data_IF_989735126200
#
_entry.id   IF_989735126200
#
_cell.length_a   1.000
_cell.length_b   1.000
_cell.length_c   1.000
_cell.angle_alpha   90.00
_cell.angle_beta   90.00
_cell.angle_gamma   90.00
#
_symmetry.space_group_name_H-M   'P 1'
#
loop_
_entity.id
_entity.type
_entity.pdbx_description
1 polymer ?
#
# COMPACT_ATOMS: atom_id res chain seq x y z
N UNK A 1 -16.93 10.38 -3.85
CA UNK A 1 -17.56 9.72 -5.36
C UNK A 1 -17.45 8.02 -4.37
N UNK A 2 -18.29 7.08 -5.37
CA UNK A 2 -18.22 5.99 -5.31
C UNK A 2 -17.61 5.53 -6.50
N UNK A 3 -15.90 5.59 -7.50
CA UNK A 3 -15.48 5.30 -8.22
C UNK A 3 -15.54 3.43 -8.83
N UNK A 4 -16.26 2.76 -8.15
CA UNK A 4 -16.52 1.32 -8.54
C UNK A 4 -17.93 1.49 -8.75
N UNK A 5 -18.62 2.06 -8.71
CA UNK A 5 -19.94 2.28 -9.13
C UNK A 5 -20.39 2.54 -10.44
N UNK A 6 -21.06 2.18 -11.31
CA UNK A 6 -21.60 2.54 -12.89
C UNK A 6 -21.82 3.88 -12.63
N UNK A 7 -21.52 4.89 -13.55
CA UNK A 7 -21.00 4.80 -15.08
C UNK A 7 -19.04 4.10 -15.20
N UNK A 8 -18.26 4.54 -13.85
CA UNK A 8 -17.13 4.13 -14.39
C UNK A 8 -16.64 2.41 -14.33
N UNK A 9 -15.44 2.56 -14.96
CA UNK A 9 -14.44 0.98 -15.05
C UNK A 9 -13.49 1.35 -14.72
N UNK A 10 -12.33 0.12 -13.80
CA UNK A 10 -11.71 0.31 -13.71
C UNK A 10 -11.02 -1.31 -13.84
N UNK A 11 -9.88 -1.27 -14.88
CA UNK A 11 -8.70 -1.93 -15.41
C UNK A 11 -7.74 -1.95 -14.42
N UNK A 12 -7.72 -3.50 -13.93
CA UNK A 12 -5.78 -4.09 -13.59
C UNK A 12 -5.75 -4.98 -14.02
N UNK A 13 -4.47 -5.21 -14.70
CA UNK A 13 -3.95 -6.20 -15.14
C UNK A 13 -2.65 -6.07 -15.68
N UNK A 14 -2.32 -7.17 -16.29
CA UNK A 14 -1.12 -7.16 -17.42
C UNK A 14 -0.67 -6.10 -18.01
N UNK A 15 -0.16 -5.04 -17.62
CA UNK A 15 0.06 -3.70 -18.44
C UNK A 15 0.22 -3.96 -20.35
N UNK A 16 1.10 -5.05 -20.54
CA UNK A 16 1.30 -5.25 -21.97
C UNK A 16 0.42 -5.79 -22.55
N UNK A 17 -0.67 -6.24 -22.23
CA UNK A 17 -2.48 -6.54 -22.58
C UNK A 17 -3.43 -5.21 -22.37
N UNK A 18 -3.12 -4.51 -21.84
CA UNK A 18 -3.86 -3.12 -21.70
C UNK A 18 -3.45 -2.21 -22.31
N UNK A 19 -1.47 -2.31 -22.66
CA UNK A 19 -1.46 -1.34 -23.78
C UNK A 19 -1.54 -2.11 -25.29
N UNK A 20 -1.72 -3.14 -25.23
CA UNK A 20 -1.90 -3.51 -27.01
C UNK A 20 -3.47 -3.45 -27.28
N UNK A 21 -4.23 -3.23 -25.89
CA UNK A 21 -5.95 -3.28 -26.29
C UNK A 21 -6.09 -1.54 -26.69
N UNK A 22 -4.88 -0.24 -25.95
CA UNK A 22 -4.95 0.68 -26.33
C UNK A 22 -4.63 0.84 -27.69
N UNK A 23 -3.73 0.15 -28.46
CA UNK A 23 -2.48 0.70 -29.52
C UNK A 23 -1.66 0.74 -29.37
N UNK A 24 -0.30 0.60 -30.06
CA UNK A 24 1.05 0.31 -30.35
C UNK A 24 1.69 1.24 -31.29
N UNK A 25 0.91 1.75 -32.53
CA UNK A 25 1.03 2.47 -33.38
C UNK A 25 -0.40 3.27 -33.94
N UNK A 26 -0.02 3.88 -34.74
CA UNK A 26 -1.12 4.91 -35.23
C UNK A 26 -2.44 4.06 -35.77
N UNK A 27 -2.42 3.17 -36.60
CA UNK A 27 -3.06 2.33 -37.49
C UNK A 27 -3.58 1.26 -36.39
N UNK A 28 -3.16 0.69 -35.25
CA UNK A 28 -3.87 0.14 -34.05
C UNK A 28 -4.14 -0.06 -33.12
N UNK A 29 -4.07 1.76 -33.27
CA UNK A 29 -5.00 2.36 -31.89
C UNK A 29 -6.35 2.31 -32.33
N UNK A 30 -7.41 2.18 -31.16
CA UNK A 30 -8.97 1.99 -31.23
C UNK A 30 -9.88 3.40 -31.37
N UNK A 31 -8.64 4.36 -30.98
CA UNK A 31 -9.30 5.52 -30.81
C UNK A 31 -8.09 6.87 -31.38
N UNK A 32 -8.46 7.41 -31.81
CA UNK A 32 -7.23 8.49 -32.29
C UNK A 32 -6.12 9.07 -31.19
N UNK A 33 -4.92 8.71 -30.82
CA UNK A 33 -4.01 9.07 -30.10
C UNK A 33 -4.09 8.29 -28.87
N UNK A 34 -4.70 7.15 -28.35
CA UNK A 34 -4.77 6.47 -27.33
C UNK A 34 -3.39 5.53 -27.42
N UNK A 35 -2.50 5.24 -28.04
CA UNK A 35 -1.59 4.75 -27.91
C UNK A 35 -0.26 5.27 -27.13
N UNK A 36 -0.77 7.01 -27.14
CA UNK A 36 0.14 7.78 -26.34
C UNK A 36 0.00 7.16 -24.73
N UNK A 37 -1.34 6.92 -24.55
CA UNK A 37 -1.50 6.25 -23.05
C UNK A 37 -0.32 4.99 -22.43
N UNK A 38 -0.01 4.11 -23.65
CA UNK A 38 0.63 3.23 -23.65
C UNK A 38 1.89 3.19 -22.81
N UNK A 39 2.63 3.90 -23.10
CA UNK A 39 4.01 4.30 -22.57
C UNK A 39 3.79 4.69 -21.18
N UNK A 40 2.63 5.53 -20.48
CA UNK A 40 2.30 5.11 -18.88
C UNK A 40 2.02 3.85 -18.17
N UNK A 41 1.91 2.77 -19.10
CA UNK A 41 1.68 1.61 -18.69
C UNK A 41 2.33 0.52 -18.25
N UNK A 42 3.44 0.85 -16.98
CA UNK A 42 4.98 0.54 -16.45
C UNK A 42 4.38 -0.17 -15.46
N UNK A 43 4.71 -1.09 -14.53
CA UNK A 43 4.98 -1.47 -13.26
C UNK A 43 3.46 -1.96 -12.94
N UNK A 44 3.01 -1.15 -11.49
CA UNK A 44 1.79 -1.37 -10.96
C UNK A 44 0.41 -0.49 -11.00
N UNK A 45 0.14 -0.53 -12.38
CA UNK A 45 -0.89 0.65 -13.03
C UNK A 45 -2.01 0.10 -13.39
N UNK A 46 -3.15 1.04 -13.97
CA UNK A 46 -4.65 0.44 -14.79
C UNK A 46 -5.06 1.22 -15.07
N UNK A 47 -5.87 1.37 -15.73
CA UNK A 47 -7.37 1.75 -16.52
C UNK A 47 -8.47 2.33 -15.78
N UNK A 48 -8.86 3.57 -15.42
CA UNK A 48 -9.91 3.85 -15.24
C UNK A 48 -11.14 4.62 -16.46
N UNK A 49 -11.60 4.13 -16.74
CA UNK A 49 -12.86 4.50 -17.68
C UNK A 49 -13.86 5.31 -17.10
N UNK A 50 -14.33 6.80 -17.23
CA UNK A 50 -14.89 7.89 -16.66
C UNK A 50 -15.59 8.49 -17.10
N UNK A 51 -17.27 9.15 -17.12
CA UNK A 51 -17.67 10.48 -17.62
C UNK A 51 -17.71 11.41 -16.82
N UNK A 52 -16.26 11.39 -15.59
CA UNK A 52 -16.47 12.65 -14.71
C UNK A 52 -15.35 13.43 -15.08
N UNK A 53 -15.34 14.90 -15.21
CA UNK A 53 -14.53 15.74 -15.10
C UNK A 53 -13.11 15.83 -14.49
N UNK A 54 -11.81 15.66 -15.15
CA UNK A 54 -10.83 15.24 -14.72
C UNK A 54 -10.33 16.03 -13.24
N UNK A 55 -10.86 17.14 -12.84
CA UNK A 55 -10.71 17.42 -11.56
C UNK A 55 -11.58 16.83 -10.59
N UNK A 56 -12.49 16.54 -10.58
CA UNK A 56 -13.09 15.77 -9.92
C UNK A 56 -12.30 14.31 -9.62
N UNK A 57 -12.01 13.90 -10.41
CA UNK A 57 -10.88 12.09 -10.31
C UNK A 57 -9.94 12.84 -10.05
N UNK A 58 -8.98 13.58 -9.78
CA UNK A 58 -8.03 14.13 -9.02
C UNK A 58 -7.99 14.46 -7.67
N UNK A 59 -9.03 15.18 -7.21
CA UNK A 59 -9.74 15.23 -5.96
C UNK A 59 -9.89 14.52 -5.53
N UNK A 60 -10.47 13.34 -5.85
CA UNK A 60 -10.82 12.08 -5.06
C UNK A 60 -10.27 11.36 -4.56
N UNK A 61 -9.27 11.15 -5.76
CA UNK A 61 -7.97 10.19 -5.47
C UNK A 61 -7.14 10.57 -4.31
N UNK A 62 -6.68 12.18 -4.40
CA UNK A 62 -5.54 13.23 -3.52
C UNK A 62 -6.54 13.03 -2.22
N UNK A 63 -7.83 13.15 -1.96
CA UNK A 63 -8.42 12.03 -0.48
C UNK A 63 -8.25 10.79 -0.45
N UNK A 64 -7.71 10.25 -1.50
CA UNK A 64 -7.95 8.79 -0.53
C UNK A 64 -6.71 8.27 0.12
N UNK A 65 -6.39 8.45 1.26
CA UNK A 65 -5.13 8.01 1.93
C UNK A 65 -5.74 6.59 2.61
N UNK A 66 -5.49 5.05 2.40
CA UNK A 66 -6.07 4.35 3.44
C UNK A 66 -4.43 3.65 4.30
N UNK A 67 -4.47 4.11 5.42
CA UNK A 67 -3.55 3.13 6.05
C UNK A 67 -3.34 2.02 5.85
N UNK A 68 -2.38 1.27 5.57
CA UNK A 68 -1.92 -0.42 5.59
C UNK A 68 -1.15 -1.11 6.21
N UNK A 69 -1.20 -2.21 5.75
CA UNK A 69 0.14 -2.45 6.56
C UNK A 69 1.29 -2.66 5.57
N UNK A 70 2.43 -2.05 5.55
CA UNK A 70 3.90 -2.31 5.18
C UNK A 70 4.27 -3.84 4.20
N UNK A 71 4.90 -3.63 3.22
CA UNK A 71 5.22 -4.71 2.30
C UNK A 71 6.59 -4.56 2.30
N UNK A 72 6.90 -6.06 1.65
CA UNK A 72 8.78 -6.08 2.14
C UNK A 72 8.95 -5.43 0.73
N UNK A 73 9.95 -4.98 0.95
CA UNK A 73 10.88 -3.74 0.28
C UNK A 73 10.80 -2.74 -0.01
N UNK A 74 9.25 -2.20 0.99
CA UNK A 74 8.84 -0.40 1.42
C UNK A 74 9.73 -0.32 2.23
N UNK A 75 10.24 1.05 2.42
CA UNK A 75 11.33 1.87 3.24
C UNK A 75 10.28 2.04 4.85
N UNK A 76 11.00 2.00 5.89
CA UNK A 76 10.03 1.63 7.12
C UNK A 76 10.21 3.49 7.63
N UNK A 77 8.63 4.24 7.85
CA UNK A 77 8.42 5.06 8.08
C UNK A 77 9.05 5.67 9.12
N UNK A 78 8.63 4.69 10.25
CA UNK A 78 9.60 5.01 11.43
C UNK A 78 10.20 3.34 12.21
N UNK A 79 11.29 4.20 13.54
CA UNK A 79 11.43 3.00 14.18
C UNK A 79 10.13 2.14 15.07
N UNK A 80 10.32 0.86 15.17
CA UNK A 80 9.70 0.19 16.23
C UNK A 80 10.24 -0.75 17.18
N UNK A 81 9.65 -0.46 18.30
CA UNK A 81 10.58 -1.67 18.92
C UNK A 81 9.09 -1.40 20.61
N UNK A 82 9.78 -2.99 20.49
CA UNK A 82 8.75 -3.80 21.31
C UNK A 82 9.95 -3.88 22.70
N UNK A 83 8.60 -3.26 23.62
CA UNK A 83 9.44 -3.24 25.00
C UNK A 83 10.00 -4.48 25.45
N UNK A 84 11.03 -4.50 26.78
CA UNK A 84 10.86 -5.58 27.66
C UNK A 84 10.11 -5.66 28.52
N UNK A 85 10.01 -7.48 28.89
CA UNK A 85 8.60 -7.29 29.66
C UNK A 85 7.42 -7.99 29.00
N UNK A 86 6.02 -7.97 29.77
CA UNK A 86 5.25 -8.54 28.59
C UNK A 86 4.48 -8.31 27.76
N UNK A 87 4.64 -8.70 26.91
CA UNK A 87 4.31 -8.55 25.22
C UNK A 87 3.13 -8.31 25.08
N UNK A 88 2.50 -6.89 24.90
CA UNK A 88 1.26 -6.82 24.72
C UNK A 88 0.67 -6.75 22.93
N UNK A 89 -0.42 -6.82 22.68
CA UNK A 89 -1.40 -6.65 21.42
C UNK A 89 -0.76 -5.74 20.56
N UNK A 90 -0.28 -4.02 21.08
CA UNK A 90 0.40 -3.07 20.12
C UNK A 90 1.72 -3.02 20.15
N UNK A 91 2.37 -4.33 20.42
CA UNK A 91 4.00 -4.10 21.18
C UNK A 91 4.16 -2.65 21.17
N UNK A 92 3.84 -2.09 22.20
CA UNK A 92 4.31 -0.39 22.70
C UNK A 92 3.71 0.57 22.07
N UNK A 93 3.23 0.83 20.82
CA UNK A 93 2.45 1.96 20.51
C UNK A 93 1.82 2.50 21.39
N UNK A 94 1.20 2.28 22.57
CA UNK A 94 -0.45 2.79 23.47
C UNK A 94 0.08 2.39 24.30
N UNK A 95 -0.44 2.70 25.65
CA UNK A 95 0.38 2.52 27.20
C UNK A 95 -0.51 1.45 27.60
N UNK A 96 0.35 0.78 27.64
CA UNK A 96 0.11 -1.01 28.49
C UNK A 96 -1.60 -0.91 28.82
N UNK A 97 -1.98 0.22 30.20
CA UNK A 97 -3.32 0.45 30.58
C UNK A 97 -4.01 0.31 29.68
N UNK A 98 -4.09 0.41 28.72
CA UNK A 98 -5.09 0.38 27.33
C UNK A 98 -4.86 -0.27 26.33
N UNK A 99 -3.72 -1.73 26.45
CA UNK A 99 -3.89 -2.52 25.73
C UNK A 99 -3.92 -3.92 26.30
N UNK A 100 -4.03 -4.95 25.82
CA UNK A 100 -4.32 -6.38 25.99
C UNK A 100 -3.45 -6.91 25.93
N UNK A 101 -2.64 -7.91 26.81
CA UNK A 101 -1.45 -8.89 26.30
C UNK A 101 -1.93 -9.22 25.43
N UNK A 102 -0.35 -10.18 24.66
CA UNK A 102 -0.80 -10.65 23.43
C UNK A 102 -1.13 -11.72 23.79
N UNK A 103 -2.10 -12.52 22.63
CA UNK A 103 -2.72 -13.97 22.86
C UNK A 103 -1.37 -15.18 23.17
N UNK A 104 -1.62 -16.05 23.77
CA UNK A 104 -0.28 -17.07 24.51
C UNK A 104 -0.10 -18.10 23.01
N UNK A 105 -1.16 -17.92 22.33
CA UNK A 105 -1.12 -18.69 21.13
C UNK A 105 0.08 -18.45 19.90
N UNK A 106 -0.04 -17.12 20.22
CA UNK A 106 0.85 -16.53 18.70
C UNK A 106 2.75 -16.66 19.41
N UNK A 107 2.77 -17.19 20.31
CA UNK A 107 4.53 -17.31 20.87
C UNK A 107 4.80 -18.27 19.94
N UNK A 108 4.55 -19.42 19.57
CA UNK A 108 5.56 -19.77 18.08
C UNK A 108 5.90 -18.97 17.01
N UNK A 109 4.79 -18.27 16.53
CA UNK A 109 5.04 -17.92 15.33
C UNK A 109 5.88 -16.31 15.64
N UNK A 110 6.00 -15.63 16.94
CA UNK A 110 6.52 -14.59 17.00
C UNK A 110 8.54 -15.29 17.14
N UNK A 111 8.44 -16.50 17.52
CA UNK A 111 9.74 -17.06 17.85
C UNK A 111 10.82 -17.18 16.38
N UNK A 112 9.32 -17.85 15.45
CA UNK A 112 9.40 -18.42 14.18
C UNK A 112 10.03 -17.18 13.04
N UNK A 113 9.72 -16.00 13.73
CA UNK A 113 10.08 -14.20 13.32
C UNK A 113 11.02 -13.85 13.58
N UNK A 114 12.03 -14.94 14.42
CA UNK A 114 13.41 -14.39 15.26
C UNK A 114 13.00 -13.33 16.30
N UNK A 115 11.43 -13.18 16.80
CA UNK A 115 11.59 -12.53 18.57
C UNK A 115 12.00 -13.69 19.20
N UNK A 116 13.00 -13.08 20.17
CA UNK A 116 13.53 -13.66 21.51
C UNK A 116 12.90 -13.98 23.04
N UNK A 117 11.51 -14.37 22.20
CA UNK A 117 10.19 -14.43 23.22
C UNK A 117 10.33 -15.86 24.09
N UNK A 118 9.34 -15.65 25.43
CA UNK A 118 9.29 -16.86 26.31
C UNK A 118 7.70 -16.98 26.91
N UNK A 119 7.33 -17.79 27.27
CA UNK A 119 6.28 -17.65 28.36
C UNK A 119 6.21 -17.63 29.71
N UNK A 120 6.09 -16.77 30.82
CA UNK A 120 6.12 -16.60 31.89
C UNK A 120 4.66 -16.39 32.15
N UNK A 121 3.83 -17.36 33.47
CA UNK A 121 3.05 -17.37 34.11
C UNK A 121 1.86 -17.11 32.81
N UNK A 122 1.66 -17.92 31.57
CA UNK A 122 0.94 -18.18 30.04
C UNK A 122 1.26 -16.71 29.60
N UNK A 123 1.76 -15.69 30.17
CA UNK A 123 2.09 -14.52 29.21
C UNK A 123 3.38 -14.34 28.51
N UNK A 124 3.04 -13.99 27.17
CA UNK A 124 4.46 -13.70 26.30
C UNK A 124 5.24 -12.69 26.60
N UNK A 125 6.19 -13.35 27.10
CA UNK A 125 7.60 -11.74 27.74
C UNK A 125 8.92 -12.33 26.65
N UNK A 126 9.07 -10.95 27.13
CA UNK A 126 10.46 -10.49 25.80
C UNK A 126 11.86 -10.02 27.57
N UNK A 127 12.69 -10.37 27.47
CA UNK A 127 13.85 -10.38 28.33
C UNK A 127 14.44 -8.85 28.31
N UNK A 128 14.77 -8.63 27.05
CA UNK A 128 15.21 -6.99 26.23
C UNK A 128 14.13 -6.49 25.20
N UNK A 129 14.19 -5.16 25.19
CA UNK A 129 13.54 -4.81 23.87
C UNK A 129 14.08 -5.33 22.29
N UNK A 130 13.29 -5.26 21.46
CA UNK A 130 13.34 -5.63 20.59
C UNK A 130 12.54 -4.73 19.25
N UNK A 131 13.65 -4.39 18.35
CA UNK A 131 13.27 -3.38 17.52
C UNK A 131 13.13 -4.25 16.08
N UNK A 132 12.01 -4.21 15.66
CA UNK A 132 11.53 -4.94 14.35
C UNK A 132 12.58 -4.46 13.27
N UNK A 133 11.81 -2.51 13.03
CA UNK A 133 12.99 -2.29 12.20
C UNK A 133 13.20 -0.82 12.69
N UNK A 134 14.46 -0.20 11.62
CA UNK A 134 14.05 1.41 12.06
C UNK A 134 14.12 1.98 10.87
N UNK A 135 13.89 3.24 11.11
CA UNK A 135 13.58 4.60 10.20
C UNK A 135 14.35 4.28 8.72
N UNK A 136 13.74 4.12 7.95
CA UNK A 136 14.87 4.01 6.68
C UNK A 136 15.24 2.83 6.10
N UNK A 137 14.79 2.15 6.91
CA UNK A 137 15.13 0.51 6.30
C UNK A 137 14.52 0.27 5.14
N UNK A 138 14.70 -0.60 4.53
CA UNK A 138 13.66 -1.23 3.59
C UNK A 138 13.70 -2.73 3.97
N UNK A 139 12.19 -2.94 4.27
CA UNK A 139 11.91 -3.78 5.35
C UNK A 139 11.44 -5.38 4.26
N UNK A 140 11.56 -6.46 5.57
CA UNK A 140 11.75 -7.63 4.87
C UNK A 140 10.55 -8.42 5.22
N UNK A 141 9.99 -9.65 4.85
CA UNK A 141 9.10 -10.39 4.82
C UNK A 141 8.69 -10.54 6.46
N UNK A 142 9.84 -10.96 7.29
CA UNK A 142 9.64 -11.17 8.80
C UNK A 142 9.28 -9.65 9.70
N UNK A 143 9.64 -8.88 8.95
CA UNK A 143 9.43 -7.45 9.99
C UNK A 143 7.98 -7.15 9.68
N UNK A 144 7.59 -6.95 8.29
CA UNK A 144 6.06 -6.94 7.49
C UNK A 144 5.00 -7.32 8.40
N UNK A 145 5.64 -8.98 8.48
CA UNK A 145 4.70 -9.34 9.04
C UNK A 145 4.27 -9.42 10.70
N UNK A 146 6.13 -8.80 11.54
CA UNK A 146 5.58 -8.41 13.00
C UNK A 146 4.71 -7.18 12.91
N UNK A 147 5.23 -6.69 11.96
CA UNK A 147 4.60 -5.20 12.23
C UNK A 147 2.76 -5.68 12.22
N UNK A 148 2.72 -6.75 11.12
CA UNK A 148 0.67 -6.71 10.80
C UNK A 148 0.55 -7.68 12.30
N UNK A 149 1.10 -8.31 13.09
CA UNK A 149 0.72 -8.99 14.37
C UNK A 149 0.11 -8.16 15.35
N UNK A 150 1.22 -6.85 15.17
CA UNK A 150 1.23 -5.64 16.26
C UNK A 150 0.08 -4.56 15.81
N UNK A 151 -0.57 -4.87 14.96
CA UNK A 151 -1.22 -4.01 13.67
C UNK A 151 -0.67 -2.33 13.82
N UNK A 152 0.41 -2.35 13.33
CA UNK A 152 1.34 -1.52 12.69
C UNK A 152 0.93 -0.88 11.29
N UNK A 153 0.08 -0.80 10.83
CA UNK A 153 -0.03 -0.17 9.68
C UNK A 153 0.87 1.47 9.31
N UNK A 154 1.80 0.91 8.86
CA UNK A 154 2.53 2.50 8.42
C UNK A 154 2.98 2.56 6.93
N UNK A 155 2.24 2.08 5.97
CA UNK A 155 2.19 2.10 4.87
C UNK A 155 0.92 2.90 3.93
N UNK A 156 0.87 4.01 3.68
CA UNK A 156 -0.25 4.56 2.86
C UNK A 156 -0.33 4.27 1.53
N UNK A 157 -1.93 3.41 1.05
CA UNK A 157 -1.94 3.68 -0.07
C UNK A 157 -3.19 4.25 -0.51
N UNK A 158 -1.96 5.04 -1.57
CA UNK A 158 -2.24 6.04 -2.57
C UNK A 158 -2.68 5.92 -4.08
N UNK A 159 -3.17 6.29 -4.59
CA UNK A 159 -3.61 6.16 -5.76
C UNK A 159 -2.82 6.94 -6.82
N UNK A 160 -1.73 7.19 -7.80
CA UNK A 160 -1.29 8.50 -8.43
C UNK A 160 -2.12 8.55 -10.21
N UNK A 161 -2.34 9.47 -10.45
CA UNK A 161 -3.08 9.61 -11.70
C UNK A 161 -1.87 10.28 -12.46
N UNK A 162 -1.30 8.76 -13.33
CA UNK A 162 -0.04 9.53 -14.43
C UNK A 162 -0.91 10.35 -15.74
N UNK A 163 -1.79 10.20 -16.05
CA UNK A 163 -2.50 10.88 -17.83
C UNK A 163 -3.57 10.49 -17.62
N UNK A 164 -3.99 10.90 -18.57
CA UNK A 164 -5.90 10.69 -19.35
C UNK A 164 -5.70 11.37 -20.77
N UNK A 165 -6.71 10.59 -21.25
CA UNK A 165 -7.15 10.90 -22.55
C UNK A 165 -8.35 11.47 -23.12
N UNK A 166 -8.85 12.53 -23.20
CA UNK A 166 -10.48 13.08 -23.37
C UNK A 166 -10.69 12.45 -24.76
N UNK A 167 -11.68 11.64 -24.99
CA UNK A 167 -12.76 11.77 -26.44
C UNK A 167 -13.43 13.10 -27.01
N UNK A 168 -13.40 14.08 -26.02
CA UNK A 168 -13.32 15.25 -26.58
C UNK A 168 -12.72 15.55 -27.49
N UNK A 169 -11.32 15.83 -27.33
CA UNK A 169 -10.30 16.30 -27.79
C UNK A 169 -9.60 15.13 -28.65
N UNK A 170 -9.56 14.18 -28.13
CA UNK A 170 -8.67 13.21 -28.80
C UNK A 170 -7.18 13.34 -28.48
N UNK A 171 -6.86 14.28 -27.03
CA UNK A 171 -5.57 14.35 -26.79
C UNK A 171 -5.16 13.44 -25.66
N UNK A 172 -3.81 13.42 -24.94
CA UNK A 172 -3.54 13.11 -23.94
C UNK A 172 -3.03 14.06 -23.09
N UNK A 173 -3.53 14.23 -21.62
CA UNK A 173 -2.93 15.03 -20.78
C UNK A 173 -1.98 13.99 -20.08
N UNK A 174 -0.52 14.70 -19.44
CA UNK A 174 -0.26 14.42 -18.42
C UNK A 174 -0.42 14.89 -17.25
N UNK A 175 -0.59 14.23 -15.50
CA UNK A 175 -0.83 14.78 -14.66
C UNK A 175 0.52 14.63 -14.18
N UNK A 176 1.44 15.78 -13.45
CA UNK A 176 2.41 16.01 -13.14
C UNK A 176 2.02 15.39 -11.48
N UNK A 177 3.01 14.57 -10.98
CA UNK A 177 2.74 13.83 -10.21
C UNK A 177 2.45 14.35 -9.06
N UNK A 178 1.67 15.06 -8.12
CA UNK A 178 1.81 16.22 -7.17
C UNK A 178 3.39 15.29 -6.53
N UNK A 179 4.54 16.69 -6.07
CA UNK A 179 5.10 16.24 -5.31
C UNK A 179 4.80 15.95 -3.92
N UNK A 180 5.57 14.29 -3.41
CA UNK A 180 5.35 14.26 -1.77
C UNK A 180 5.99 15.15 -1.19
#
# INVERSE_FOLDING_TARGET
INIFAAPNRLFFGKTKVMAKALGSTPEDEYQPNTRLLAPHLVGNVGLLFTNREPGSITEYFAAIAKTDYARAGTEATRTFTVPAGTVYSRGGDIAAEQDVPMAHSLEPELRKLNMPTSLVKGKITLQNEYTVCKEGDALDSRQTRLLKLFGVATADFTVQLLAYWSAATNEVTKIDAMEE
#
